data_IF_174111615493
#
_entry.id   IF_174111615493
#
_cell.length_a   1.000
_cell.length_b   1.000
_cell.length_c   1.000
_cell.angle_alpha   90.00
_cell.angle_beta   90.00
_cell.angle_gamma   90.00
#
_symmetry.space_group_name_H-M   'P 1'
#
loop_
_entity.id
_entity.type
_entity.pdbx_description
1 polymer ?
#
# COMPACT_ATOMS: atom_id res chain seq x y z
N UNK A 1 21.75 -12.16 2.49
CA UNK A 1 20.46 -11.14 2.38
C UNK A 1 19.69 -11.51 3.06
N UNK A 2 18.89 -10.69 4.14
CA UNK A 2 17.59 -10.75 4.86
C UNK A 2 16.78 -11.51 4.04
N UNK A 3 16.25 -12.47 4.69
CA UNK A 3 14.67 -12.72 3.91
C UNK A 3 13.95 -12.20 3.88
N UNK A 4 13.65 -11.25 2.99
CA UNK A 4 11.75 -10.43 2.70
C UNK A 4 10.70 -11.15 2.66
N UNK A 5 9.60 -10.84 3.74
CA UNK A 5 9.07 -11.09 4.33
C UNK A 5 7.92 -10.56 4.28
N UNK A 6 6.49 -11.36 2.91
CA UNK A 6 5.37 -10.29 3.38
C UNK A 6 4.14 -10.74 4.08
N UNK A 7 3.43 -10.21 5.06
CA UNK A 7 2.57 -11.04 6.14
C UNK A 7 1.61 -10.47 5.43
N UNK A 8 0.72 -11.40 5.51
CA UNK A 8 -1.07 -11.48 4.60
C UNK A 8 -1.80 -12.08 6.31
N UNK A 9 -2.33 -10.86 6.69
CA UNK A 9 -3.54 -11.57 7.65
C UNK A 9 -4.49 -12.20 6.82
N UNK A 10 -5.39 -13.43 7.48
CA UNK A 10 -6.36 -13.56 6.79
C UNK A 10 -7.71 -13.96 8.32
N UNK A 11 -8.85 -14.06 7.51
CA UNK A 11 -9.86 -14.25 8.01
C UNK A 11 -10.78 -15.23 7.91
N UNK A 12 -10.30 -15.84 6.41
CA UNK A 12 -10.38 -17.36 5.66
C UNK A 12 -11.77 -17.05 4.79
N UNK A 13 -11.93 -15.40 4.46
CA UNK A 13 -12.93 -15.38 3.51
C UNK A 13 -12.23 -15.09 2.49
N UNK A 14 -13.21 -14.92 1.48
CA UNK A 14 -12.59 -15.14 -0.32
C UNK A 14 -12.07 -13.71 -0.09
N UNK A 15 -11.93 -12.62 0.21
CA UNK A 15 -10.86 -11.25 0.09
C UNK A 15 -9.66 -11.78 0.58
N UNK A 16 -9.56 -12.79 1.81
CA UNK A 16 -8.70 -12.72 2.52
C UNK A 16 -7.77 -13.88 1.93
N UNK A 17 -8.47 -14.48 0.81
CA UNK A 17 -7.87 -15.74 0.15
C UNK A 17 -7.37 -14.88 -1.37
N UNK A 18 -8.06 -13.93 -1.91
CA UNK A 18 -7.67 -13.17 -2.79
C UNK A 18 -6.54 -12.27 -2.31
N UNK A 19 -6.03 -11.59 -1.02
CA UNK A 19 -5.09 -10.72 -0.84
C UNK A 19 -4.05 -11.96 -0.45
N UNK A 20 -4.39 -13.38 0.03
CA UNK A 20 -3.34 -14.62 -0.22
C UNK A 20 -2.66 -14.96 -1.66
N UNK A 21 -3.86 -14.82 -2.71
CA UNK A 21 -3.28 -15.19 -3.94
C UNK A 21 -2.48 -13.73 -4.66
N UNK A 22 -2.72 -12.65 -4.20
CA UNK A 22 -1.68 -11.53 -4.64
C UNK A 22 -0.38 -11.08 -3.87
N UNK A 23 -0.15 -11.49 -2.73
CA UNK A 23 0.85 -11.72 -1.96
C UNK A 23 2.12 -13.47 -2.29
N UNK A 24 1.69 -14.27 -3.12
CA UNK A 24 2.05 -15.04 -3.64
C UNK A 24 2.40 -14.87 -4.72
N UNK A 25 1.84 -14.21 -5.73
CA UNK A 25 2.61 -13.55 -7.05
C UNK A 25 3.72 -12.56 -6.74
N UNK A 26 3.10 -11.75 -5.79
CA UNK A 26 4.49 -10.89 -5.28
C UNK A 26 5.52 -11.60 -4.70
N UNK A 27 5.44 -12.46 -4.04
CA UNK A 27 7.05 -13.35 -3.42
C UNK A 27 7.23 -13.85 -4.13
N UNK A 28 6.45 -14.50 -5.39
CA UNK A 28 7.29 -15.29 -6.80
C UNK A 28 8.25 -14.51 -7.20
N UNK A 29 7.93 -13.21 -7.42
CA UNK A 29 8.66 -12.08 -8.27
C UNK A 29 9.48 -11.48 -7.29
N UNK A 30 9.53 -11.50 -6.38
CA UNK A 30 9.97 -10.25 -5.09
C UNK A 30 11.33 -11.77 -4.48
N UNK A 31 11.23 -12.81 -4.48
CA UNK A 31 11.65 -13.79 -3.82
C UNK A 31 11.69 -13.75 -2.43
N UNK A 32 10.51 -13.53 -2.13
CA UNK A 32 10.11 -13.23 -0.43
C UNK A 32 9.11 -14.72 -0.13
N UNK A 33 9.50 -14.43 1.18
CA UNK A 33 8.28 -15.48 2.26
C UNK A 33 7.13 -14.75 2.39
N UNK A 34 5.91 -16.12 2.36
CA UNK A 34 4.58 -15.21 3.19
C UNK A 34 4.33 -15.51 4.55
N UNK A 35 3.71 -15.03 5.62
CA UNK A 35 3.67 -15.10 6.84
C UNK A 35 1.96 -14.95 6.50
N UNK A 36 1.57 -16.19 6.49
CA UNK A 36 0.23 -15.89 7.08
C UNK A 36 -0.24 -15.49 8.35
N UNK A 37 -1.02 -14.57 9.05
CA UNK A 37 -1.57 -14.61 10.14
C UNK A 37 -2.68 -14.57 10.70
N UNK A 38 -3.17 -15.21 11.21
CA UNK A 38 -4.56 -15.47 11.70
C UNK A 38 -4.85 -15.04 13.28
N UNK A 39 -5.68 -13.82 13.48
CA UNK A 39 -5.63 -12.91 14.65
C UNK A 39 -6.91 -13.82 15.90
N UNK A 40 -7.14 -14.40 17.06
CA UNK A 40 -7.72 -14.76 17.71
C UNK A 40 -8.06 -14.02 18.70
N UNK A 41 -9.48 -13.63 19.62
CA UNK A 41 -9.48 -12.90 20.62
C UNK A 41 -9.22 -13.84 22.13
N UNK A 42 -8.89 -15.05 21.88
CA UNK A 42 -8.65 -15.85 23.66
C UNK A 42 -7.18 -16.99 22.97
N UNK A 43 -7.09 -17.39 23.53
CA UNK A 43 -6.18 -18.48 24.04
C UNK A 43 -6.49 -19.78 23.53
N UNK A 44 -7.54 -19.92 24.28
CA UNK A 44 -8.47 -21.14 23.80
C UNK A 44 -8.44 -21.65 22.01
N UNK A 45 -8.31 -20.61 21.48
CA UNK A 45 -8.52 -20.96 19.90
C UNK A 45 -7.41 -20.73 19.20
N UNK A 46 -6.64 -20.64 20.06
CA UNK A 46 -5.02 -20.89 19.22
C UNK A 46 -4.67 -22.10 18.34
N UNK A 47 -4.99 -23.33 19.07
CA UNK A 47 -5.08 -24.53 18.09
C UNK A 47 -5.86 -24.45 16.69
N UNK A 48 -7.21 -24.31 16.88
CA UNK A 48 -8.04 -24.34 16.01
C UNK A 48 -7.59 -23.23 14.90
N UNK A 49 -7.29 -22.34 15.45
CA UNK A 49 -6.38 -21.53 14.29
C UNK A 49 -5.25 -21.69 13.71
N UNK A 50 -4.27 -22.58 14.72
CA UNK A 50 -3.37 -22.87 13.72
C UNK A 50 -3.73 -24.22 12.54
N UNK A 51 -4.62 -25.17 13.07
CA UNK A 51 -5.14 -25.89 12.33
C UNK A 51 -5.73 -25.17 10.66
N UNK A 52 -6.61 -24.53 11.17
CA UNK A 52 -6.93 -23.24 9.54
C UNK A 52 -5.68 -23.01 8.90
N UNK A 53 -5.11 -22.31 9.80
CA UNK A 53 -3.86 -21.97 8.72
C UNK A 53 -3.32 -22.95 8.21
N UNK A 54 -3.34 -24.18 8.59
CA UNK A 54 -2.42 -25.39 8.08
C UNK A 54 -3.03 -25.89 6.10
N UNK A 55 -4.36 -25.65 6.95
CA UNK A 55 -5.23 -25.93 5.97
C UNK A 55 -5.16 -25.27 4.77
N UNK A 56 -5.13 -24.06 5.26
CA UNK A 56 -5.22 -22.64 4.38
C UNK A 56 -3.83 -23.03 3.42
N UNK A 57 -2.49 -23.27 3.83
CA UNK A 57 -1.62 -23.06 3.52
C UNK A 57 -0.83 -24.49 2.12
N UNK A 58 -1.96 -25.54 2.52
CA UNK A 58 -1.83 -26.74 2.23
C UNK A 58 -2.83 -26.69 0.83
N UNK A 59 -3.51 -25.68 0.84
CA UNK A 59 -4.91 -25.68 -0.10
C UNK A 59 -3.85 -24.43 -1.34
N UNK A 60 -3.16 -23.72 -0.90
CA UNK A 60 -2.31 -23.02 -1.61
C UNK A 60 -1.27 -24.40 -3.11
N UNK A 61 -1.23 -24.00 -4.24
CA UNK A 61 -1.06 -24.94 -5.62
C UNK A 61 0.64 -24.65 -4.75
N UNK A 62 0.96 -25.98 -5.15
CA UNK A 62 2.93 -26.34 -4.71
C UNK A 62 3.41 -25.57 -6.03
N UNK A 63 2.89 -24.89 -6.80
CA UNK A 63 3.44 -24.34 -8.24
C UNK A 63 3.34 -22.49 -7.79
N UNK A 64 3.32 -22.49 -6.77
CA UNK A 64 3.55 -20.61 -6.10
C UNK A 64 5.21 -20.59 -6.18
N UNK A 65 5.66 -21.54 -5.69
CA UNK A 65 7.23 -21.17 -5.22
C UNK A 65 7.24 -20.74 -4.45
N UNK A 66 6.12 -20.18 -3.39
CA UNK A 66 6.53 -19.75 -2.57
C UNK A 66 6.80 -20.45 -1.19
N UNK A 67 7.95 -20.07 -0.45
CA UNK A 67 7.89 -20.58 1.29
C UNK A 67 6.56 -19.68 2.39
N UNK A 68 5.87 -20.64 2.78
CA UNK A 68 4.66 -20.00 3.69
C UNK A 68 4.82 -20.38 5.01
N UNK A 69 4.77 -19.54 5.87
CA UNK A 69 4.94 -20.01 7.18
C UNK A 69 3.92 -19.45 8.15
N UNK A 70 3.64 -19.66 8.90
CA UNK A 70 2.17 -19.76 9.41
C UNK A 70 1.99 -18.78 11.08
N UNK A 71 1.39 -17.83 11.32
CA UNK A 71 1.64 -17.54 12.95
C UNK A 71 -0.05 -17.08 13.02
N UNK A 72 -0.16 -17.96 14.30
CA UNK A 72 -1.28 -18.00 15.04
C UNK A 72 -1.70 -16.87 16.09
N UNK A 73 -2.16 -15.75 16.50
CA UNK A 73 -1.83 -14.90 17.64
C UNK A 73 -2.74 -14.88 18.30
N UNK A 74 -2.45 -14.40 19.43
CA UNK A 74 -4.05 -13.70 20.81
C UNK A 74 -3.86 -12.35 20.60
N UNK A 75 -5.18 -11.51 20.41
CA UNK A 75 -4.93 -10.13 20.37
C UNK A 75 -5.74 -9.54 19.77
N UNK A 76 -5.79 -8.42 18.48
CA UNK A 76 -6.71 -7.22 17.99
C UNK A 76 -6.58 -7.35 16.84
N UNK A 77 -6.80 -7.22 15.82
CA UNK A 77 -6.36 -7.23 14.36
C UNK A 77 -6.15 -5.81 13.94
N UNK A 78 -6.51 -4.79 14.98
CA UNK A 78 -6.03 -3.53 15.16
C UNK A 78 -4.77 -2.88 15.83
N UNK A 79 -4.05 -3.76 15.73
CA UNK A 79 -2.72 -3.58 17.35
C UNK A 79 -1.87 -4.68 16.50
N UNK A 80 -2.33 -6.01 16.60
CA UNK A 80 -0.90 -7.17 16.33
C UNK A 80 -0.65 -7.14 15.25
N UNK A 81 -1.56 -6.81 14.05
CA UNK A 81 -0.82 -6.89 12.51
C UNK A 81 -0.06 -5.94 12.69
N UNK A 82 -0.01 -4.44 12.89
CA UNK A 82 1.52 -3.66 13.14
C UNK A 82 2.49 -4.21 13.45
N UNK A 83 2.08 -4.78 14.79
CA UNK A 83 3.05 -4.93 15.70
C UNK A 83 4.17 -6.34 15.46
N UNK A 84 3.66 -7.39 14.29
CA UNK A 84 3.61 -8.74 14.52
C UNK A 84 4.58 -7.92 12.80
N UNK A 85 3.97 -6.91 11.87
CA UNK A 85 4.96 -6.41 10.77
C UNK A 85 6.24 -6.04 11.39
N UNK A 86 6.47 -5.37 12.08
CA UNK A 86 7.49 -4.71 12.94
C UNK A 86 8.42 -6.05 13.51
N UNK A 87 7.94 -6.66 13.99
CA UNK A 87 8.52 -7.73 14.46
C UNK A 87 9.21 -8.82 13.79
N UNK A 88 8.69 -9.21 12.62
CA UNK A 88 8.98 -9.92 11.40
C UNK A 88 9.66 -8.98 10.80
N UNK A 89 10.00 -7.54 10.45
CA UNK A 89 10.75 -6.84 9.65
C UNK A 89 9.99 -6.68 8.16
N UNK A 90 8.72 -7.27 7.93
CA UNK A 90 7.93 -7.40 7.16
C UNK A 90 8.22 -6.22 5.77
N UNK A 91 8.51 -6.98 4.82
CA UNK A 91 8.55 -5.85 3.79
C UNK A 91 7.33 -4.98 3.10
N UNK A 92 6.30 -5.71 3.40
CA UNK A 92 4.82 -5.01 3.31
C UNK A 92 3.93 -6.20 3.50
N UNK A 93 2.58 -5.75 4.24
CA UNK A 93 1.16 -6.16 4.52
C UNK A 93 0.69 -6.18 3.40
N UNK A 94 0.30 -7.45 3.23
CA UNK A 94 -1.18 -7.78 1.89
C UNK A 94 -2.23 -8.16 2.53
N UNK A 95 -3.47 -6.93 2.59
CA UNK A 95 -4.69 -7.76 3.23
C UNK A 95 -6.09 -7.50 2.47
N UNK A 96 -7.08 -8.16 3.07
CA UNK A 96 -8.58 -8.45 2.00
C UNK A 96 -8.90 -7.02 2.93
N UNK A 97 -9.81 -6.41 2.28
CA UNK A 97 -10.80 -5.01 2.53
C UNK A 97 -11.70 -5.12 3.78
N UNK A 98 -12.47 -6.62 3.20
CA UNK A 98 -13.76 -7.46 3.95
C UNK A 98 -13.44 -8.33 4.85
N UNK A 99 -13.99 -8.54 6.21
CA UNK A 99 -13.91 -9.46 6.70
C UNK A 99 -15.29 -9.99 7.00
N UNK A 100 -15.51 -11.03 7.80
CA UNK A 100 -16.96 -11.91 8.14
C UNK A 100 -18.19 -10.89 8.56
N UNK A 101 -18.13 -10.12 8.77
CA UNK A 101 -18.90 -8.89 9.39
C UNK A 101 -19.22 -7.45 8.03
N UNK A 102 -19.00 -7.86 7.00
CA UNK A 102 -18.87 -7.09 5.87
C UNK A 102 -18.29 -5.07 6.12
N UNK A 103 -18.05 -5.01 4.84
CA UNK A 103 -17.50 -3.25 4.88
C UNK A 103 -16.97 -2.64 6.47
N UNK A 104 -16.94 -3.09 7.59
CA UNK A 104 -16.45 -2.32 8.92
C UNK A 104 -14.91 -2.72 9.12
N UNK A 105 -14.36 -3.52 8.26
CA UNK A 105 -13.19 -3.56 8.41
C UNK A 105 -11.82 -2.67 8.32
N UNK A 106 -11.95 -1.50 7.14
CA UNK A 106 -10.72 -0.65 6.58
C UNK A 106 -12.01 0.78 6.40
N UNK A 107 -13.48 0.04 6.41
CA UNK A 107 -14.28 1.51 6.89
C UNK A 107 -14.25 2.16 7.88
N UNK A 108 -14.20 1.10 8.95
CA UNK A 108 -14.42 2.02 10.16
C UNK A 108 -12.77 2.57 10.80
N UNK A 109 -13.64 3.81 11.37
CA UNK A 109 -11.89 4.52 11.91
C UNK A 109 -10.62 3.77 12.64
N UNK A 110 -10.55 2.90 13.43
CA UNK A 110 -9.70 2.02 13.49
C UNK A 110 -9.20 1.11 12.90
N UNK A 111 -9.56 0.43 11.79
CA UNK A 111 -8.43 -0.34 10.81
C UNK A 111 -8.25 0.59 9.89
N UNK A 112 -8.90 1.95 9.59
CA UNK A 112 -8.59 2.98 8.69
C UNK A 112 -6.88 3.39 9.99
N UNK A 113 -7.12 3.61 10.71
CA UNK A 113 -5.93 4.04 11.60
C UNK A 113 -4.78 2.86 11.62
N UNK A 114 -4.92 1.44 11.74
CA UNK A 114 -3.66 0.55 11.99
C UNK A 114 -2.92 1.02 10.29
N UNK A 115 -3.71 1.04 9.30
CA UNK A 115 -3.17 0.92 8.00
C UNK A 115 -2.29 2.32 7.65
N UNK A 116 -3.27 3.66 8.41
CA UNK A 116 -2.38 5.32 8.58
C UNK A 116 -1.45 5.02 9.33
N UNK A 117 -1.26 4.61 10.38
CA UNK A 117 0.17 4.78 11.83
C UNK A 117 1.12 3.77 11.44
N UNK A 118 0.90 2.64 10.61
CA UNK A 118 1.71 1.71 10.77
C UNK A 118 3.50 1.91 9.57
N UNK A 119 4.56 1.91 10.16
CA UNK A 119 5.69 2.24 9.44
C UNK A 119 5.77 1.08 7.75
N UNK A 120 5.37 0.20 8.29
CA UNK A 120 4.99 -0.78 7.00
C UNK A 120 3.91 -0.50 5.53
N UNK A 121 4.75 -0.81 4.26
CA UNK A 121 3.79 -0.54 3.77
C UNK A 121 2.56 -1.43 3.47
N UNK A 122 1.65 -1.17 2.95
CA UNK A 122 0.13 -1.64 2.86
C UNK A 122 -0.08 -2.08 1.16
N UNK A 123 -0.66 -3.44 0.73
CA UNK A 123 -1.64 -3.45 -0.17
C UNK A 123 -3.10 -4.14 0.21
N UNK A 124 -3.70 -2.90 -0.41
CA UNK A 124 -5.46 -3.28 0.24
C UNK A 124 -5.56 -3.88 -1.32
N UNK A 125 -6.55 -5.01 -1.05
CA UNK A 125 -7.21 -5.75 -2.07
C UNK A 125 -8.64 -5.52 -1.97
N UNK A 126 -9.36 -5.91 -2.56
CA UNK A 126 -10.59 -5.93 -2.91
C UNK A 126 -10.95 -7.32 -3.54
N UNK A 127 -12.53 -7.45 -4.25
CA UNK A 127 -12.65 -8.33 -4.65
C UNK A 127 -11.58 -8.73 -6.07
N UNK A 128 -10.97 -7.67 -6.81
CA UNK A 128 -10.29 -8.05 -7.53
C UNK A 128 -9.27 -8.71 -7.88
N UNK A 129 -8.99 -9.87 -8.79
CA UNK A 129 -8.00 -10.99 -8.31
C UNK A 129 -6.96 -10.34 -9.31
N UNK A 130 -5.76 -11.11 -9.00
CA UNK A 130 -4.40 -10.60 -9.54
C UNK A 130 -4.29 -11.87 -10.85
N UNK A 131 -3.72 -10.89 -12.04
CA UNK A 131 -3.72 -11.33 -13.33
C UNK A 131 -2.27 -12.41 -13.06
N UNK A 132 -2.04 -13.48 -14.79
CA UNK A 132 -0.98 -13.93 -14.62
C UNK A 132 0.04 -13.20 -15.04
N UNK A 133 0.04 -12.07 -15.19
CA UNK A 133 1.51 -11.05 -15.49
C UNK A 133 1.76 -9.98 -13.60
N UNK A 134 0.88 -10.52 -12.81
CA UNK A 134 0.43 -9.47 -11.65
C UNK A 134 0.14 -7.96 -11.70
N UNK A 135 0.97 -7.01 -11.68
CA UNK A 135 0.53 -5.26 -11.94
C UNK A 135 1.39 -5.12 -13.01
N UNK A 136 0.74 -4.68 -14.85
CA UNK A 136 1.42 -4.22 -15.14
C UNK A 136 1.42 -3.42 -15.46
N UNK A 137 0.13 -2.57 -14.96
CA UNK A 137 0.01 -0.55 -15.19
C UNK A 137 -0.07 -0.05 -13.72
N UNK A 138 0.74 0.37 -13.08
CA UNK A 138 1.08 0.73 -11.99
C UNK A 138 0.62 2.51 -12.15
N UNK A 139 -0.83 2.52 -11.60
CA UNK A 139 -1.24 4.30 -11.16
C UNK A 139 -0.38 4.81 -10.36
N UNK A 140 0.39 5.93 -10.24
CA UNK A 140 1.38 6.90 -9.31
C UNK A 140 1.33 8.20 -9.16
N UNK A 141 -0.42 8.43 -8.50
CA UNK A 141 -0.54 10.20 -7.93
C UNK A 141 0.28 10.78 -7.49
N UNK A 142 1.11 11.60 -8.23
CA UNK A 142 1.37 12.70 -7.12
C UNK A 142 0.89 14.18 -7.20
N UNK A 143 1.04 14.66 -5.79
CA UNK A 143 0.51 15.93 -5.60
C UNK A 143 1.09 17.46 -5.15
N UNK A 144 0.79 18.29 -4.57
CA UNK A 144 1.56 18.99 -4.02
C UNK A 144 2.44 18.70 -2.84
N UNK A 145 2.49 18.06 -1.64
CA UNK A 145 3.47 17.65 -0.91
C UNK A 145 4.76 16.95 -1.46
N UNK A 146 5.71 17.31 -0.83
CA UNK A 146 7.22 16.82 -1.29
C UNK A 146 7.36 15.43 -0.86
N UNK A 147 6.57 14.89 0.14
CA UNK A 147 6.21 13.26 0.51
C UNK A 147 5.86 12.63 -0.23
N UNK A 148 5.02 13.00 -1.13
CA UNK A 148 4.35 11.99 -2.08
C UNK A 148 5.60 11.43 -3.30
N UNK A 149 6.52 11.77 -2.95
CA UNK A 149 7.98 10.90 -3.86
C UNK A 149 8.09 9.62 -2.74
N UNK A 150 7.98 9.87 -1.97
CA UNK A 150 8.59 9.17 -0.61
C UNK A 150 8.37 7.17 -1.43
N UNK A 151 7.02 7.34 -1.77
CA UNK A 151 6.96 6.28 -2.71
C UNK A 151 7.28 5.52 -3.73
N UNK A 152 7.97 6.45 -4.71
CA UNK A 152 8.92 6.19 -5.93
C UNK A 152 10.09 4.88 -6.17
N UNK A 153 10.12 4.62 -4.62
CA UNK A 153 11.58 3.66 -4.64
C UNK A 153 10.69 1.97 -4.69
N UNK A 154 9.82 2.04 -3.63
CA UNK A 154 8.81 1.28 -3.71
C UNK A 154 8.50 0.40 -5.19
N UNK A 155 7.45 2.00 -5.38
CA UNK A 155 6.95 1.73 -6.56
C UNK A 155 8.13 1.53 -8.14
N UNK A 156 8.97 1.64 -7.98
CA UNK A 156 9.93 1.07 -9.12
C UNK A 156 10.74 0.11 -8.48
N UNK A 157 10.75 -0.79 -6.95
CA UNK A 157 10.76 -2.11 -6.73
C UNK A 157 9.66 -3.31 -7.22
N UNK A 158 8.63 -2.44 -7.06
CA UNK A 158 7.06 -3.56 -7.84
C UNK A 158 7.23 -3.67 -9.22
N UNK A 159 7.56 -2.28 -9.86
CA UNK A 159 7.54 -2.15 -11.36
C UNK A 159 8.52 -3.46 -12.27
N UNK A 160 9.88 -3.05 -11.06
CA UNK A 160 11.11 -4.71 -11.65
C UNK A 160 10.11 -5.88 -11.86
N UNK A 161 9.33 -5.76 -10.61
CA UNK A 161 9.34 -7.15 -10.19
C UNK A 161 8.57 -8.35 -11.09
N UNK A 162 7.27 -6.81 -11.98
CA UNK A 162 6.22 -7.28 -12.74
C UNK A 162 6.76 -7.01 -13.90
N UNK A 163 7.93 -5.95 -14.56
CA UNK A 163 7.97 -5.43 -15.49
C UNK A 163 7.41 -4.55 -16.04
N UNK A 164 6.57 -3.54 -15.06
CA UNK A 164 5.15 -2.97 -15.03
C UNK A 164 6.06 -1.27 -15.99
N UNK A 165 4.44 -0.99 -15.97
CA UNK A 165 4.19 0.28 -16.66
C UNK A 165 4.31 1.25 -15.67
N UNK A 166 4.79 2.64 -15.54
CA UNK A 166 3.92 3.50 -14.41
C UNK A 166 3.27 4.50 -14.91
N UNK A 167 2.22 4.90 -14.51
CA UNK A 167 1.38 5.86 -14.65
C UNK A 167 0.90 7.05 -13.86
N UNK A 168 2.13 8.38 -14.36
CA UNK A 168 2.20 9.00 -13.08
C UNK A 168 0.97 10.05 -13.20
N UNK A 169 -0.11 10.65 -12.50
CA UNK A 169 -1.03 11.21 -12.15
C UNK A 169 -0.81 12.78 -11.65
N UNK A 170 -0.66 13.94 -12.13
CA UNK A 170 -0.51 15.01 -11.18
C UNK A 170 -1.89 15.96 -10.90
N UNK A 171 -2.25 16.21 -9.99
CA UNK A 171 -3.80 17.41 -10.48
C UNK A 171 -3.54 18.58 -11.59
N UNK A 172 -4.43 19.28 -11.73
CA UNK A 172 -4.25 20.21 -12.74
C UNK A 172 -4.45 21.65 -11.95
N UNK A 173 -3.28 22.31 -11.53
CA UNK A 173 -3.77 23.85 -10.66
C UNK A 173 -3.51 24.74 -11.80
N UNK A 174 -4.58 25.75 -11.40
CA UNK A 174 -4.37 26.71 -11.90
C UNK A 174 -3.67 28.04 -11.35
N UNK A 175 -3.45 28.29 -10.53
CA UNK A 175 -2.53 28.91 -9.72
C UNK A 175 -0.97 28.54 -9.68
N UNK A 176 -0.73 29.37 -10.04
CA UNK A 176 1.10 29.30 -11.17
C UNK A 176 2.26 28.91 -9.90
N UNK A 177 1.81 29.22 -8.26
CA UNK A 177 2.53 28.61 -7.28
C UNK A 177 2.53 27.37 -7.61
N UNK A 178 1.70 26.84 -7.17
CA UNK A 178 0.59 25.75 -7.06
C UNK A 178 1.08 24.79 -8.42
N UNK A 179 1.10 24.65 -9.99
CA UNK A 179 1.37 24.75 -11.25
C UNK A 179 2.88 23.74 -11.01
N UNK A 180 3.86 25.55 -10.58
CA UNK A 180 4.94 24.82 -10.49
C UNK A 180 5.45 24.05 -9.41
N UNK A 181 4.69 23.77 -8.42
CA UNK A 181 5.11 22.95 -7.48
C UNK A 181 4.65 21.47 -7.91
N UNK A 182 3.64 21.05 -7.99
CA UNK A 182 3.21 19.55 -8.97
C UNK A 182 3.78 19.24 -10.08
N UNK A 183 4.33 20.84 -11.14
CA UNK A 183 5.88 20.46 -12.01
C UNK A 183 6.89 20.09 -11.48
N UNK A 184 7.40 20.73 -10.43
CA UNK A 184 8.38 20.16 -9.85
C UNK A 184 8.25 18.94 -9.21
N UNK A 185 7.45 18.24 -8.80
CA UNK A 185 7.19 16.79 -8.10
C UNK A 185 7.39 15.91 -9.49
N UNK A 186 6.51 16.27 -10.76
CA UNK A 186 6.21 15.49 -11.75
C UNK A 186 7.34 15.22 -12.25
N UNK A 187 8.23 16.37 -12.63
CA UNK A 187 9.96 16.27 -13.36
C UNK A 187 11.00 15.53 -12.50
N UNK A 188 10.84 15.40 -10.97
CA UNK A 188 11.31 15.25 -10.04
C UNK A 188 11.17 13.33 -10.55
N UNK A 189 9.58 12.53 -10.52
CA UNK A 189 9.45 11.35 -10.89
C UNK A 189 9.53 10.99 -11.92
N UNK A 190 9.40 11.87 -12.89
CA UNK A 190 9.97 11.54 -14.39
C UNK A 190 11.50 10.77 -14.31
N UNK A 191 12.29 11.66 -14.38
CA UNK A 191 13.87 11.85 -13.82
C UNK A 191 14.07 10.63 -12.96
N UNK A 192 13.20 10.27 -11.65
CA UNK A 192 13.82 9.11 -11.32
C UNK A 192 13.48 7.68 -11.78
N UNK A 193 12.27 7.82 -12.37
CA UNK A 193 12.05 6.28 -13.78
C UNK A 193 12.77 6.61 -14.60
N UNK A 194 13.14 7.33 -15.41
CA UNK A 194 14.03 7.75 -16.43
C UNK A 194 15.66 6.45 -15.78
N UNK A 195 16.06 7.29 -15.07
CA UNK A 195 17.50 6.94 -14.10
C UNK A 195 16.97 5.23 -13.83
N UNK A 196 15.96 4.64 -13.09
CA UNK A 196 15.60 2.83 -13.11
C UNK A 196 15.51 2.09 -14.41
N UNK A 197 15.43 3.10 -15.34
CA UNK A 197 15.08 2.50 -16.98
C UNK A 197 13.64 2.04 -16.84
N UNK A 198 12.84 2.46 -15.85
CA UNK A 198 11.34 2.61 -15.60
C UNK A 198 10.41 2.93 -17.21
N UNK A 199 9.72 1.74 -17.88
CA UNK A 199 8.79 2.47 -18.74
C UNK A 199 7.66 3.85 -17.68
N UNK A 200 7.73 4.61 -18.19
CA UNK A 200 6.36 5.67 -17.60
C UNK A 200 5.74 6.21 -18.67
N UNK A 201 4.77 6.84 -17.94
CA UNK A 201 4.05 8.08 -18.96
C UNK A 201 3.36 8.87 -17.82
N UNK A 202 3.15 10.05 -18.30
CA UNK A 202 2.65 11.52 -16.94
C UNK A 202 1.39 11.87 -17.65
N UNK A 203 0.68 12.34 -17.31
CA UNK A 203 -0.74 12.89 -16.98
C UNK A 203 -0.82 13.81 -16.27
N UNK A 204 -1.72 15.27 -16.60
CA UNK A 204 -1.98 16.33 -15.93
C UNK A 204 -3.73 16.06 -16.04
N UNK A 205 -4.05 15.92 -15.24
CA UNK A 205 -5.83 15.95 -14.72
C UNK A 205 -6.24 17.25 -14.85
N UNK A 206 -7.48 17.11 -15.49
CA UNK A 206 -8.21 18.26 -15.61
C UNK A 206 -8.94 18.81 -14.67
N UNK A 207 -8.85 18.33 -13.16
CA UNK A 207 -9.18 18.29 -11.75
C UNK A 207 -7.82 18.68 -11.09
N UNK A 208 -7.93 19.92 -10.23
CA UNK A 208 -7.41 20.50 -9.42
C UNK A 208 -7.47 19.57 -7.83
N UNK A 209 -6.76 19.80 -6.83
CA UNK A 209 -6.53 18.88 -5.82
C UNK A 209 -7.77 18.62 -4.96
N UNK A 210 -8.70 19.63 -5.30
CA UNK A 210 -9.84 19.12 -4.31
C UNK A 210 -10.37 17.96 -5.01
N UNK A 211 -10.49 17.32 -6.28
CA UNK A 211 -11.15 16.22 -6.13
C UNK A 211 -10.26 15.68 -6.93
N UNK A 212 -9.22 15.22 -6.79
CA UNK A 212 -7.84 14.80 -7.17
C UNK A 212 -8.27 13.08 -6.72
N UNK A 213 -8.64 12.38 -6.17
CA UNK A 213 -8.87 11.17 -5.35
C UNK A 213 -9.92 10.47 -6.43
N UNK A 214 -10.75 11.31 -7.10
CA UNK A 214 -11.51 11.16 -7.96
C UNK A 214 -11.29 10.76 -9.59
N UNK A 215 -10.50 12.01 -10.01
CA UNK A 215 -9.25 11.63 -11.17
C UNK A 215 -8.56 10.81 -10.99
N UNK A 216 -7.94 10.08 -9.88
CA UNK A 216 -7.41 8.83 -9.56
C UNK A 216 -7.67 7.65 -9.85
N UNK A 217 -9.22 7.84 -9.50
CA UNK A 217 -9.66 6.24 -9.56
C UNK A 217 -10.07 6.38 -11.10
N UNK A 218 -11.03 7.53 -11.69
CA UNK A 218 -10.94 7.54 -13.21
C UNK A 218 -10.02 7.19 -14.12
N UNK A 219 -8.93 7.80 -13.99
CA UNK A 219 -7.99 7.16 -14.75
C UNK A 219 -7.06 6.10 -14.80
N UNK A 220 -6.97 5.44 -13.23
CA UNK A 220 -7.56 4.01 -13.00
C UNK A 220 -8.26 3.32 -14.19
N UNK A 221 -9.09 3.03 -14.00
CA UNK A 221 -10.37 2.84 -14.63
C UNK A 221 -9.99 2.66 -15.93
N UNK A 222 -9.99 3.91 -16.78
CA UNK A 222 -9.54 4.43 -18.02
C UNK A 222 -8.27 3.47 -18.99
N UNK A 223 -7.45 3.59 -17.76
CA UNK A 223 -5.99 1.99 -18.36
C UNK A 223 -5.76 0.88 -17.81
N UNK A 224 -7.56 0.53 -17.32
CA UNK A 224 -7.54 -0.78 -16.89
C UNK A 224 -5.72 -1.29 -15.51
N UNK A 225 -6.06 -0.32 -15.30
CA UNK A 225 -4.62 -0.27 -14.25
C UNK A 225 -4.49 -1.45 -13.09
N UNK A 226 -3.64 -1.76 -12.89
CA UNK A 226 -3.58 -3.61 -11.71
C UNK A 226 -3.24 -2.97 -10.20
N UNK A 227 -2.75 -1.50 -10.09
CA UNK A 227 -2.54 -1.03 -8.99
C UNK A 227 -2.50 0.15 -9.04
N UNK A 228 -2.75 0.77 -7.52
CA UNK A 228 -3.09 2.43 -7.60
C UNK A 228 -1.92 2.64 -6.08
N UNK A 229 -0.65 3.63 -6.35
CA UNK A 229 0.22 3.76 -5.19
C UNK A 229 -0.43 4.96 -4.83
N UNK A 230 -0.85 5.18 -3.72
CA UNK A 230 -0.81 6.78 -2.57
C UNK A 230 0.02 6.28 -1.54
N UNK A 231 0.29 8.23 -1.05
CA UNK A 231 0.54 8.22 0.20
C UNK A 231 -0.67 8.72 1.56
N UNK A 232 -0.51 8.19 2.74
CA UNK A 232 -1.48 8.61 3.67
C UNK A 232 -0.35 10.11 4.29
N UNK A 233 -0.99 11.43 4.08
CA UNK A 233 -0.27 12.23 4.03
C UNK A 233 -1.30 12.83 4.92
N UNK A 234 -0.96 13.55 6.35
CA UNK A 234 -1.88 14.22 7.46
C UNK A 234 -3.01 15.14 7.53
N UNK A 235 -2.58 15.90 6.35
CA UNK A 235 -2.82 17.53 5.85
C UNK A 235 -4.17 17.42 4.79
N UNK A 236 -3.90 16.09 4.02
CA UNK A 236 -5.54 16.08 2.85
C UNK A 236 -6.48 15.28 4.30
N UNK A 237 -5.63 14.62 5.19
CA UNK A 237 -7.12 14.06 6.03
C UNK A 237 -7.96 15.30 6.89
N UNK A 238 -7.44 16.50 6.73
CA UNK A 238 -8.06 17.13 7.93
C UNK A 238 -9.39 17.97 6.88
N UNK A 239 -9.03 18.11 5.25
CA UNK A 239 -9.96 18.95 4.77
C UNK A 239 -11.19 18.31 4.35
N UNK A 240 -10.72 16.57 5.05
CA UNK A 240 -12.09 15.97 4.31
C UNK A 240 -12.84 15.83 5.76
N UNK A 241 -13.17 16.00 7.02
CA UNK A 241 -14.10 15.90 7.69
C UNK A 241 -15.78 15.78 7.38
N UNK A 242 -16.05 15.81 5.97
CA UNK A 242 -17.53 16.10 5.71
C UNK A 242 -17.42 14.50 4.52
N UNK A 243 -16.55 14.99 3.49
CA UNK A 243 -17.03 13.91 2.20
C UNK A 243 -16.26 12.33 2.26
N UNK A 244 -15.36 12.21 3.45
CA UNK A 244 -15.03 10.86 3.33
C UNK A 244 -13.40 11.22 2.97
N UNK A 245 -12.03 10.63 4.02
CA UNK A 245 -10.54 11.03 3.59
C UNK A 245 -10.61 10.58 1.93
N UNK A 246 -9.43 10.93 1.55
CA UNK A 246 -8.85 11.05 0.06
C UNK A 246 -8.24 9.40 0.29
N UNK A 247 -7.29 8.99 1.06
CA UNK A 247 -7.13 7.41 1.05
C UNK A 247 -8.30 6.64 1.12
N UNK A 248 -9.70 6.66 1.76
CA UNK A 248 -10.60 5.99 2.09
C UNK A 248 -11.16 6.05 0.49
N UNK A 249 -11.25 7.05 0.15
CA UNK A 249 -11.90 7.31 -1.11
C UNK A 249 -11.56 6.45 -2.21
N UNK A 250 -9.66 6.26 -2.55
CA UNK A 250 -9.01 5.63 -3.34
C UNK A 250 -9.08 4.32 -2.79
N UNK A 251 -9.07 3.74 -1.39
CA UNK A 251 -8.98 1.99 -0.66
C UNK A 251 -10.29 1.46 -1.36
N UNK A 252 -11.22 2.24 -1.18
CA UNK A 252 -12.89 1.83 -1.35
C UNK A 252 -13.17 1.96 -2.91
N UNK A 253 -12.45 2.40 -3.80
CA UNK A 253 -12.81 2.48 -5.10
C UNK A 253 -13.66 1.57 -5.83
N UNK A 254 -14.94 1.82 -6.67
CA UNK A 254 -15.42 1.07 -6.88
C UNK A 254 -15.16 -0.02 -8.50
N UNK A 255 -13.72 0.56 -8.60
CA UNK A 255 -13.20 -0.79 -9.68
C UNK A 255 -12.42 -1.69 -8.59
N UNK A 256 -12.60 -1.52 -7.97
CA UNK A 256 -11.62 -2.79 -6.37
C UNK A 256 -9.99 -2.81 -7.30
N UNK A 257 -9.68 -1.82 -7.45
CA UNK A 257 -8.21 -1.79 -8.26
C UNK A 257 -7.56 -1.81 -6.43
N UNK A 258 -6.48 -2.57 -6.73
CA UNK A 258 -5.71 -2.81 -5.00
C UNK A 258 -4.92 -1.59 -5.16
N UNK A 259 -4.67 -1.41 -4.12
CA UNK A 259 -4.21 -0.07 -3.30
C UNK A 259 -2.49 -0.27 -2.81
N UNK A 260 -2.12 0.51 -3.22
CA UNK A 260 -0.31 0.42 -2.01
C UNK A 260 -0.20 1.66 -1.35
N UNK A 261 -0.60 1.32 -0.03
CA UNK A 261 -0.28 2.59 0.29
C UNK A 261 0.37 2.60 1.66
N UNK A 262 1.85 3.85 1.38
CA UNK A 262 2.62 4.25 2.25
C UNK A 262 2.08 5.18 3.12
N UNK A 263 2.69 5.44 4.16
CA UNK A 263 3.02 5.93 5.35
C UNK A 263 4.25 7.14 5.20
N UNK A 264 4.13 8.73 5.27
CA UNK A 264 5.23 9.47 5.13
C UNK A 264 6.29 8.67 6.24
N UNK A 265 7.69 8.72 5.91
CA UNK A 265 8.43 8.56 7.24
C UNK A 265 9.05 10.04 7.68
N UNK A 266 9.05 9.90 8.77
CA UNK A 266 9.69 11.52 9.28
C UNK A 266 10.86 11.57 9.07
N UNK A 267 11.53 12.56 7.62
CA UNK A 267 12.32 13.16 7.30
C UNK A 267 13.31 13.37 8.76
N UNK A 268 13.87 12.70 9.98
CA UNK A 268 14.57 13.51 10.43
C UNK A 268 15.56 14.39 10.39
N UNK A 269 15.05 15.66 10.29
CA UNK A 269 15.77 16.63 9.87
C UNK A 269 17.11 16.85 11.03
N UNK A 270 17.96 16.52 10.64
CA UNK A 270 19.04 16.65 11.27
C UNK A 270 19.37 18.03 11.52
N UNK A 271 19.52 18.53 12.55
CA UNK A 271 19.82 20.15 12.40
C UNK A 271 21.34 20.70 12.76
N UNK A 272 21.49 20.58 11.92
CA UNK A 272 23.13 21.55 10.98
C UNK A 272 23.30 22.53 12.10
N UNK A 273 22.58 23.00 13.08
CA UNK A 273 22.96 23.97 13.76
C UNK A 273 23.12 23.80 15.03
N UNK A 274 25.09 23.04 15.23
CA UNK A 274 25.28 22.71 16.24
C UNK A 274 25.38 23.84 16.74
N UNK A 275 25.05 24.40 18.57
CA UNK A 275 25.41 25.69 19.04
C UNK A 275 26.90 25.78 19.45
N UNK A 276 27.20 27.02 18.74
CA UNK A 276 28.37 27.80 18.80
C UNK A 276 28.25 28.46 20.41
N UNK A 277 28.45 27.95 21.32
CA UNK A 277 28.66 28.67 22.36
C UNK A 277 29.81 29.09 22.39
N UNK A 278 30.21 30.12 22.34
CA UNK A 278 31.59 30.89 22.90
C UNK A 278 31.69 30.89 23.74
N UNK A 279 32.61 30.69 24.13
CA UNK A 279 33.49 31.02 25.33
C UNK A 279 34.28 32.39 24.75
N UNK A 280 34.43 33.37 26.04
CA UNK A 280 34.24 34.41 25.83
C UNK A 280 34.96 34.83 27.67
#
# INVERSE_FOLDING_TARGET
>A
MESKIILVPTDFTPVAQNALDHALKVAENAKAKVNLLHIVPKHEMLEEAKDKLRLAKDMVKSDSGADIEITARVGTIFEDIGDLAEELDATMVIMGTHGMKGLQFITGSRALRVVTSASTPFVIVQSKGIGDNGYDDIVVPLDLHKETKQKLSLVADMAKYFESRVHIIVPGEKDEFLKNQVTRNLNYAESFFDEKKIPHTSKISKTGSDNFDKAIVKYAKEIDADLISIMNLPEISLANLIGGSYVQNVITNKQEIPVLLLNPKETTTINIFGSYSGVG
#
